data_IF_878723565353
#
_entry.id   IF_878723565353
#
_cell.length_a   1.000
_cell.length_b   1.000
_cell.length_c   1.000
_cell.angle_alpha   90.00
_cell.angle_beta   90.00
_cell.angle_gamma   90.00
#
_symmetry.space_group_name_H-M   'P 1'
#
loop_
_entity.id
_entity.type
_entity.pdbx_description
1 polymer ?
#
# COMPACT_ATOMS: atom_id res chain seq x y z
N UNK A 1 -3.67 -12.89 -9.50
CA UNK A 1 -3.40 -14.16 -8.29
C UNK A 1 -2.21 -14.35 -7.99
N UNK A 2 -1.29 -14.21 -6.79
CA UNK A 2 -0.22 -14.32 -6.40
C UNK A 2 0.34 -16.62 -7.51
N UNK A 3 1.47 -16.21 -7.65
CA UNK A 3 1.91 -17.47 -8.74
C UNK A 3 2.51 -18.57 -7.85
N UNK A 4 1.75 -19.77 -7.50
CA UNK A 4 2.98 -20.47 -6.85
C UNK A 4 4.13 -20.32 -6.98
N UNK A 5 4.70 -21.51 -5.57
CA UNK A 5 6.54 -21.22 -5.64
C UNK A 5 6.20 -22.50 -6.81
N UNK A 6 6.08 -22.96 -6.80
CA UNK A 6 6.31 -24.94 -7.96
C UNK A 6 6.07 -23.91 -9.47
N UNK A 7 5.46 -22.73 -9.73
CA UNK A 7 5.23 -22.74 -10.88
C UNK A 7 5.55 -21.20 -11.48
N UNK A 8 6.01 -21.26 -12.84
CA UNK A 8 6.24 -19.99 -14.07
C UNK A 8 5.21 -19.66 -14.82
N UNK A 9 4.93 -18.59 -15.16
CA UNK A 9 4.37 -17.64 -16.16
C UNK A 9 4.33 -18.72 -17.05
N UNK A 10 5.46 -19.09 -17.54
CA UNK A 10 5.57 -20.33 -18.84
C UNK A 10 4.86 -21.44 -18.55
N UNK A 11 4.92 -22.31 -17.21
CA UNK A 11 4.41 -23.28 -16.98
C UNK A 11 3.03 -23.28 -17.06
N UNK A 12 2.55 -22.38 -16.73
CA UNK A 12 0.96 -21.90 -16.83
C UNK A 12 0.58 -21.78 -17.84
N UNK A 13 0.96 -21.17 -19.03
CA UNK A 13 0.62 -20.94 -20.31
C UNK A 13 0.66 -22.37 -20.69
N UNK A 14 1.87 -23.31 -21.03
CA UNK A 14 2.09 -24.41 -21.39
C UNK A 14 1.23 -25.73 -21.08
N UNK A 15 0.92 -25.71 -19.55
CA UNK A 15 -0.09 -26.54 -19.26
C UNK A 15 -1.53 -25.84 -19.64
N UNK A 16 -2.08 -24.57 -19.27
CA UNK A 16 -3.41 -24.32 -20.05
C UNK A 16 -3.34 -24.89 -21.35
N UNK A 17 -2.60 -24.51 -22.72
CA UNK A 17 -2.59 -25.25 -23.80
C UNK A 17 -2.90 -26.61 -23.92
N UNK A 18 -1.77 -27.41 -23.03
CA UNK A 18 -1.90 -29.01 -22.98
C UNK A 18 -3.49 -29.12 -22.46
N UNK A 19 -4.11 -28.76 -21.64
CA UNK A 19 -5.53 -29.21 -21.13
C UNK A 19 -6.22 -28.79 -22.25
N UNK A 20 -6.03 -27.78 -22.73
CA UNK A 20 -7.10 -27.22 -23.99
C UNK A 20 -8.65 -26.63 -23.09
N UNK A 21 -7.76 -25.90 -22.25
CA UNK A 21 -8.61 -25.06 -21.67
C UNK A 21 -9.71 -23.75 -22.34
N UNK A 22 -8.31 -23.47 -23.16
CA UNK A 22 -9.36 -22.42 -24.05
C UNK A 22 -10.56 -22.74 -24.62
N UNK A 23 -11.64 -21.48 -24.36
CA UNK A 23 -13.11 -22.11 -25.20
C UNK A 23 -12.99 -22.23 -26.93
N UNK A 24 -11.52 -21.85 -27.25
CA UNK A 24 -11.61 -22.23 -28.58
C UNK A 24 -11.47 -23.24 -28.92
N UNK A 25 -10.94 -24.27 -28.24
CA UNK A 25 -9.97 -25.69 -28.11
C UNK A 25 -11.05 -26.80 -27.53
N UNK A 26 -11.80 -26.46 -26.71
CA UNK A 26 -12.25 -26.82 -25.60
C UNK A 26 -13.70 -27.73 -26.64
N UNK A 27 -13.17 -29.40 -25.81
CA UNK A 27 -13.80 -30.28 -26.52
C UNK A 27 -14.85 -30.58 -24.91
N UNK A 28 -16.23 -30.64 -25.16
CA UNK A 28 -17.05 -31.09 -24.11
C UNK A 28 -16.37 -32.55 -23.33
N UNK A 29 -16.29 -32.58 -22.45
CA UNK A 29 -15.77 -33.70 -21.51
C UNK A 29 -17.33 -34.28 -20.52
N UNK A 30 -17.60 -35.80 -20.84
CA UNK A 30 -18.90 -36.16 -20.25
C UNK A 30 -18.03 -36.63 -18.60
N UNK A 31 -17.48 -37.01 -18.34
CA UNK A 31 -16.73 -36.81 -16.78
C UNK A 31 -16.79 -35.63 -16.00
N UNK A 32 -15.94 -34.72 -16.73
CA UNK A 32 -15.51 -33.39 -15.81
C UNK A 32 -16.27 -31.66 -16.73
N UNK A 33 -16.75 -31.51 -16.26
CA UNK A 33 -17.12 -29.68 -16.66
C UNK A 33 -16.22 -29.12 -16.74
N UNK A 34 -16.22 -28.47 -17.48
CA UNK A 34 -14.80 -27.31 -17.90
C UNK A 34 -14.59 -26.32 -16.80
N UNK A 35 -16.08 -26.19 -15.70
CA UNK A 35 -15.39 -24.89 -15.40
C UNK A 35 -14.56 -25.50 -14.01
N UNK A 36 -15.27 -26.90 -13.65
CA UNK A 36 -14.07 -27.82 -12.28
C UNK A 36 -12.53 -28.01 -12.98
N UNK A 37 -12.45 -28.28 -14.50
CA UNK A 37 -11.16 -28.50 -15.22
C UNK A 37 -10.79 -26.80 -15.05
N UNK A 38 -10.84 -25.66 -14.70
CA UNK A 38 -10.60 -24.46 -14.90
C UNK A 38 -10.24 -23.96 -13.34
N UNK A 39 -10.88 -24.61 -12.58
CA UNK A 39 -11.05 -24.55 -11.01
C UNK A 39 -9.85 -25.18 -10.20
N UNK A 40 -9.89 -26.52 -11.25
CA UNK A 40 -8.34 -27.39 -10.42
C UNK A 40 -7.18 -26.62 -11.67
N UNK A 41 -6.98 -26.35 -12.38
CA UNK A 41 -5.89 -25.43 -12.93
C UNK A 41 -5.25 -24.63 -12.13
N UNK A 42 -6.70 -23.34 -11.98
CA UNK A 42 -6.26 -22.29 -11.23
C UNK A 42 -6.01 -22.46 -9.46
N UNK A 43 -6.48 -23.98 -9.16
CA UNK A 43 -5.75 -24.64 -7.85
C UNK A 43 -4.21 -25.09 -8.13
N UNK A 44 -3.84 -25.45 -9.30
CA UNK A 44 -3.03 -26.26 -9.30
C UNK A 44 -1.42 -24.60 -9.61
N UNK A 45 -1.88 -23.96 -10.06
CA UNK A 45 -0.59 -22.73 -10.24
C UNK A 45 -0.92 -21.63 -9.62
N UNK A 46 -1.93 -20.99 -9.04
CA UNK A 46 -2.05 -19.50 -8.44
C UNK A 46 -2.52 -20.31 -7.07
N UNK A 47 -1.75 -19.17 -5.83
CA UNK A 47 -2.56 -18.77 -4.82
C UNK A 47 -3.78 -18.39 -4.55
N UNK A 48 -4.18 -18.18 -3.55
CA UNK A 48 -5.50 -17.49 -2.95
C UNK A 48 -5.02 -15.81 -3.06
N UNK A 49 -5.86 -15.19 -3.43
CA UNK A 49 -5.23 -13.46 -3.52
C UNK A 49 -5.28 -13.09 -2.34
N UNK A 50 -3.83 -12.47 -2.52
CA UNK A 50 -3.63 -11.64 -1.06
C UNK A 50 -3.05 -12.27 -0.02
N UNK A 51 -2.02 -13.59 -0.80
CA UNK A 51 -0.67 -14.56 0.20
C UNK A 51 0.14 -14.07 0.31
N UNK A 52 0.42 -12.60 -1.02
CA UNK A 52 1.36 -11.86 -1.38
C UNK A 52 1.54 -10.75 -0.49
N UNK A 53 0.93 -10.68 0.88
CA UNK A 53 0.99 -9.92 1.38
C UNK A 53 0.73 -10.63 3.09
N UNK A 54 1.51 -10.60 4.15
CA UNK A 54 1.51 -10.88 5.23
C UNK A 54 1.09 -9.86 6.51
N UNK A 55 0.41 -9.97 7.51
CA UNK A 55 -0.33 -9.20 8.60
C UNK A 55 0.91 -8.77 9.69
N UNK A 56 0.83 -7.21 9.79
CA UNK A 56 1.53 -6.64 10.80
C UNK A 56 1.32 -5.88 11.49
N UNK A 57 1.45 -5.90 12.80
CA UNK A 57 1.10 -4.77 13.39
C UNK A 57 2.11 -3.78 13.24
N UNK A 58 1.84 -2.30 12.90
CA UNK A 58 2.44 -1.12 13.08
C UNK A 58 3.21 -1.01 14.37
N UNK A 59 4.73 -0.64 14.29
CA UNK A 59 5.65 -0.93 15.18
C UNK A 59 5.92 0.31 16.26
N UNK A 60 4.70 1.59 15.93
CA UNK A 60 4.34 2.55 16.57
C UNK A 60 2.98 2.40 17.49
N UNK A 61 2.45 1.47 17.32
CA UNK A 61 0.78 1.41 17.01
C UNK A 61 0.88 0.98 19.29
N UNK A 62 -0.18 1.75 19.57
CA UNK A 62 -0.13 1.10 21.19
C UNK A 62 -1.36 0.95 21.49
N UNK A 63 -2.00 -0.27 21.97
CA UNK A 63 -2.99 -0.97 21.87
C UNK A 63 -3.52 -0.15 23.43
N UNK A 64 -2.74 0.19 25.07
CA UNK A 64 -3.52 -0.06 26.11
C UNK A 64 -3.47 1.70 25.97
N UNK A 65 -3.26 2.60 25.56
CA UNK A 65 -3.40 4.23 25.94
C UNK A 65 -3.84 4.83 24.79
N UNK A 66 -4.67 5.60 25.19
CA UNK A 66 -5.44 6.89 24.32
C UNK A 66 -4.56 7.68 23.49
N UNK A 67 -4.50 7.95 22.32
CA UNK A 67 -3.49 8.67 21.53
C UNK A 67 -3.40 10.30 21.91
N UNK A 68 -2.43 11.02 22.64
CA UNK A 68 -2.76 12.06 22.93
C UNK A 68 -4.23 12.79 22.26
N UNK A 69 -4.11 13.52 20.92
CA UNK A 69 -5.82 13.42 20.37
C UNK A 69 -6.69 13.08 20.74
N UNK A 70 -6.61 11.81 20.63
CA UNK A 70 -8.19 10.79 21.19
C UNK A 70 -8.18 11.34 22.76
N UNK A 71 -7.17 11.40 23.10
CA UNK A 71 -7.28 11.66 25.02
C UNK A 71 -8.13 12.94 25.39
N UNK A 72 -7.77 13.93 24.80
CA UNK A 72 -8.31 15.16 24.76
C UNK A 72 -9.70 15.39 24.33
N UNK A 73 -10.34 14.64 23.69
CA UNK A 73 -11.78 14.41 23.62
C UNK A 73 -12.31 14.53 25.14
N UNK A 74 -13.32 15.61 24.88
CA UNK A 74 -14.35 15.72 26.42
C UNK A 74 -15.16 14.72 26.46
N UNK A 75 -16.07 14.84 25.12
CA UNK A 75 -17.08 13.60 24.92
C UNK A 75 -16.87 12.17 25.40
N UNK A 76 -16.99 11.60 26.67
CA UNK A 76 -16.79 9.74 26.90
C UNK A 76 -17.25 9.45 25.64
N UNK A 77 -17.96 9.01 24.73
CA UNK A 77 -19.12 8.58 23.37
C UNK A 77 -17.75 8.54 22.14
N UNK A 78 -17.72 9.97 22.14
CA UNK A 78 -16.86 10.44 21.02
C UNK A 78 -15.19 9.69 21.28
N UNK A 79 -15.05 9.66 22.38
CA UNK A 79 -13.37 9.48 22.66
C UNK A 79 -13.94 8.40 22.89
N UNK A 80 -14.20 7.35 23.12
CA UNK A 80 -14.39 6.02 22.93
C UNK A 80 -14.93 5.16 21.86
N UNK A 81 -15.46 5.87 20.71
CA UNK A 81 -15.26 5.77 19.16
C UNK A 81 -14.27 6.07 19.16
N UNK A 82 -13.57 7.18 19.04
CA UNK A 82 -12.21 7.15 18.32
C UNK A 82 -11.12 6.55 18.49
N UNK A 83 -11.35 5.95 20.03
CA UNK A 83 -10.19 4.88 20.65
C UNK A 83 -10.46 3.54 19.87
N UNK A 84 -11.53 3.05 19.33
CA UNK A 84 -11.86 2.34 18.44
C UNK A 84 -11.67 2.23 16.84
N UNK A 85 -11.80 3.41 16.51
CA UNK A 85 -10.89 3.52 15.09
C UNK A 85 -9.72 3.60 15.61
N UNK A 86 -8.64 3.83 16.80
CA UNK A 86 -7.85 3.87 16.95
C UNK A 86 -6.91 2.29 16.65
N UNK A 87 -7.75 1.37 17.46
CA UNK A 87 -7.22 -0.32 17.08
C UNK A 87 -7.58 -1.07 16.06
N UNK A 88 -8.51 -0.59 14.58
CA UNK A 88 -8.28 -0.94 13.46
C UNK A 88 -6.90 -1.11 13.24
N UNK A 89 -6.14 0.17 13.72
CA UNK A 89 -4.14 -0.03 12.29
C UNK A 89 -3.74 -1.40 13.12
N UNK A 90 -4.33 -2.08 14.29
CA UNK A 90 -3.61 -2.93 14.41
C UNK A 90 -3.96 -4.17 13.32
N UNK A 91 -5.09 -4.29 12.52
CA UNK A 91 -5.25 -5.21 11.49
C UNK A 91 -5.31 -5.16 9.94
N UNK A 92 -4.81 -3.94 10.21
CA UNK A 92 -4.51 -3.10 8.37
C UNK A 92 -3.61 -3.31 8.38
N UNK A 93 -2.05 -3.02 8.42
CA UNK A 93 -0.85 -3.37 8.63
C UNK A 93 -0.25 -4.49 7.50
N UNK A 94 0.12 -4.35 6.10
CA UNK A 94 0.88 -5.22 5.92
C UNK A 94 1.98 -5.40 5.45
N UNK A 95 2.71 -6.29 5.12
CA UNK A 95 4.00 -6.32 4.53
C UNK A 95 4.41 -7.39 3.43
N UNK A 96 5.19 -6.65 2.53
CA UNK A 96 5.49 -8.21 1.27
C UNK A 96 5.83 -9.50 1.93
N UNK A 97 5.19 -10.30 1.50
CA UNK A 97 5.68 -12.19 2.14
C UNK A 97 6.55 -11.84 0.57
N UNK A 98 8.01 -12.21 0.85
CA UNK A 98 9.11 -12.54 0.02
C UNK A 98 8.94 -14.02 -0.53
N UNK A 99 8.16 -14.71 -0.18
CA UNK A 99 8.36 -16.04 -0.84
C UNK A 99 7.04 -16.28 -2.20
N UNK A 100 6.47 -15.13 -2.16
CA UNK A 100 5.44 -15.22 -2.68
C UNK A 100 5.78 -14.87 -4.17
N UNK A 101 5.74 -14.90 -5.47
CA UNK A 101 5.18 -14.24 -6.68
C UNK A 101 4.47 -13.29 -7.16
N UNK A 102 3.94 -12.49 -6.51
CA UNK A 102 2.69 -11.84 -6.33
C UNK A 102 2.74 -10.44 -7.68
N UNK A 103 1.94 -9.51 -7.52
CA UNK A 103 1.55 -8.63 -8.61
C UNK A 103 1.99 -7.14 -8.28
N UNK A 104 2.60 -7.59 -6.93
CA UNK A 104 2.54 -6.00 -6.12
C UNK A 104 3.94 -5.75 -6.79
N UNK A 105 3.67 -4.29 -6.52
CA UNK A 105 4.74 -3.08 -7.00
C UNK A 105 5.64 -3.12 -6.34
N UNK A 106 6.96 -3.63 -6.43
CA UNK A 106 7.91 -3.08 -5.72
C UNK A 106 8.88 -1.71 -6.35
N UNK A 107 9.35 -1.36 -5.22
CA UNK A 107 10.34 0.13 -5.71
C UNK A 107 11.48 -0.39 -5.31
N UNK A 108 12.29 0.54 -5.93
CA UNK A 108 13.93 0.78 -5.31
C UNK A 108 13.95 1.51 -3.99
N UNK A 109 14.56 1.12 -2.78
CA UNK A 109 14.93 2.27 -1.81
C UNK A 109 15.45 3.14 -1.97
N UNK A 110 15.08 4.35 -1.49
CA UNK A 110 16.11 6.18 -1.66
C UNK A 110 17.16 5.21 -0.70
N UNK A 111 18.41 5.71 -1.49
CA UNK A 111 19.82 5.18 -0.69
C UNK A 111 20.09 7.36 -0.45
N UNK A 112 18.35 7.54 0.56
CA UNK A 112 18.64 8.83 1.26
C UNK A 112 18.49 8.78 2.56
N UNK A 113 19.87 9.06 3.60
CA UNK A 113 19.03 8.48 5.16
C UNK A 113 17.80 9.41 5.96
N UNK A 114 17.57 10.81 5.51
CA UNK A 114 16.29 11.47 6.26
C UNK A 114 14.96 10.84 5.40
N UNK A 115 15.06 9.92 4.57
CA UNK A 115 13.75 9.00 3.96
C UNK A 115 13.97 7.90 4.07
N UNK A 116 14.87 7.35 5.02
CA UNK A 116 14.94 6.18 5.50
C UNK A 116 13.49 5.83 6.50
N UNK A 117 13.11 4.28 6.12
CA UNK A 117 11.84 4.18 6.87
C UNK A 117 12.61 2.63 7.38
N UNK A 118 12.22 2.30 8.56
CA UNK A 118 12.47 0.81 9.91
C UNK A 118 12.11 -0.13 8.59
N UNK A 119 10.81 0.15 8.48
CA UNK A 119 9.97 -1.43 7.18
C UNK A 119 9.02 -0.96 6.41
N UNK A 120 9.01 -1.76 5.30
CA UNK A 120 8.12 -1.32 4.16
C UNK A 120 6.56 -2.09 4.46
N UNK A 121 6.30 -0.86 5.86
CA UNK A 121 4.38 -1.56 6.29
C UNK A 121 3.78 -0.45 5.10
N UNK A 122 2.91 -1.28 4.76
CA UNK A 122 1.72 -0.76 4.35
C UNK A 122 0.35 -0.70 4.83
N UNK A 123 -0.76 0.15 4.72
CA UNK A 123 -1.79 -0.15 5.24
C UNK A 123 -3.11 0.15 4.37
N UNK A 124 -3.93 -0.97 4.26
CA UNK A 124 -4.84 -0.88 3.56
C UNK A 124 -6.18 -0.41 4.12
N UNK A 125 -7.14 -0.26 3.24
CA UNK A 125 -8.64 0.47 3.26
C UNK A 125 -8.98 -0.37 4.39
N UNK A 126 -8.66 -1.78 4.02
CA UNK A 126 -9.69 -3.11 5.06
C UNK A 126 -10.93 -3.68 3.76
N UNK A 127 -11.32 -4.81 4.27
CA UNK A 127 -12.16 -5.45 3.60
C UNK A 127 -11.63 -6.18 2.31
N UNK A 128 -12.21 -6.05 1.29
CA UNK A 128 -11.87 -6.58 0.07
C UNK A 128 -10.69 -6.24 -0.86
N UNK A 129 -10.05 -4.87 0.17
CA UNK A 129 -8.75 -4.38 -0.56
C UNK A 129 -7.64 -5.19 0.10
N UNK A 130 -6.62 -5.33 -0.90
CA UNK A 130 -5.07 -6.05 -0.65
C UNK A 130 -4.18 -5.82 -0.85
N UNK A 131 -3.97 -4.00 -1.42
CA UNK A 131 -3.02 -3.21 -1.70
C UNK A 131 -3.37 -1.82 -1.41
N UNK A 132 -2.24 -0.98 -1.15
CA UNK A 132 -2.33 0.72 -0.83
C UNK A 132 -2.92 1.12 -2.24
N UNK A 133 -3.56 2.15 -2.18
CA UNK A 133 -3.92 3.39 -3.11
C UNK A 133 -3.73 4.21 -2.59
N UNK A 134 -3.35 5.59 -3.62
CA UNK A 134 -2.53 6.66 -3.74
C UNK A 134 -3.59 7.45 -2.72
N UNK A 135 -4.55 7.94 -3.07
CA UNK A 135 -5.42 8.77 -2.28
C UNK A 135 -5.80 8.37 -1.35
N UNK A 136 -6.41 7.19 -0.87
CA UNK A 136 -6.12 6.95 0.19
C UNK A 136 -5.80 6.25 0.96
N UNK A 137 -4.43 6.90 0.89
CA UNK A 137 -2.90 6.94 1.80
C UNK A 137 -3.11 8.25 2.58
N UNK A 138 -3.62 9.29 1.53
CA UNK A 138 -3.81 10.61 2.57
C UNK A 138 -4.38 10.49 3.57
N UNK A 139 -5.63 9.71 4.10
CA UNK A 139 -6.28 9.87 4.57
C UNK A 139 -6.03 8.84 6.00
N UNK A 140 -5.63 7.87 5.34
CA UNK A 140 -5.01 6.73 6.21
C UNK A 140 -3.47 7.97 6.96
N UNK A 141 -2.67 8.69 6.78
CA UNK A 141 -1.79 9.10 7.13
C UNK A 141 -2.14 10.29 7.64
N UNK A 142 -3.21 11.02 7.69
CA UNK A 142 -3.89 11.67 8.82
C UNK A 142 -4.47 11.36 9.97
N UNK A 143 -5.38 9.93 9.86
CA UNK A 143 -5.50 8.99 10.91
C UNK A 143 -4.82 8.11 12.13
N UNK A 144 -3.19 8.47 11.54
CA UNK A 144 -2.37 7.41 11.60
C UNK A 144 -1.78 8.89 12.54
N UNK A 145 -1.33 10.07 12.25
CA UNK A 145 -0.84 11.27 12.83
C UNK A 145 -1.64 11.59 13.99
N UNK A 146 -2.93 11.33 13.84
CA UNK A 146 -4.30 11.59 15.25
C UNK A 146 -4.10 10.25 15.88
N UNK A 147 -3.54 9.34 15.50
CA UNK A 147 -3.38 7.92 16.44
C UNK A 147 -1.93 7.86 17.03
N UNK A 148 -1.06 9.20 17.02
CA UNK A 148 0.61 9.21 17.31
C UNK A 148 1.28 8.13 16.84
N UNK A 149 0.84 7.55 15.73
CA UNK A 149 1.70 6.59 14.92
C UNK A 149 2.77 7.49 13.65
N UNK A 150 3.46 8.70 14.24
CA UNK A 150 4.39 9.36 13.10
C UNK A 150 5.30 8.50 12.29
N UNK A 151 5.76 7.50 12.75
CA UNK A 151 6.85 6.87 11.90
C UNK A 151 6.25 5.76 11.10
N UNK A 152 5.13 5.04 11.11
CA UNK A 152 4.19 4.59 10.00
C UNK A 152 3.99 5.10 8.67
N UNK A 153 3.54 6.61 9.70
CA UNK A 153 2.79 7.72 8.56
C UNK A 153 4.20 7.98 7.61
N UNK A 154 5.32 8.18 7.98
CA UNK A 154 6.24 8.80 7.23
C UNK A 154 6.76 7.66 6.27
N UNK A 155 6.83 6.34 6.89
CA UNK A 155 6.90 5.06 6.07
C UNK A 155 6.03 5.36 5.02
N UNK A 156 4.51 5.02 5.10
CA UNK A 156 4.22 5.27 4.08
C UNK A 156 4.43 6.23 2.86
N UNK A 157 4.43 7.30 3.39
CA UNK A 157 4.87 8.74 2.53
C UNK A 157 6.26 8.36 1.34
N UNK A 158 6.91 7.70 2.42
CA UNK A 158 8.44 7.41 1.93
C UNK A 158 8.27 6.70 0.91
N UNK A 159 7.44 5.61 1.10
CA UNK A 159 7.44 4.39 0.13
C UNK A 159 6.85 4.88 -1.63
N UNK A 160 5.71 5.95 -0.92
CA UNK A 160 5.03 7.01 -2.39
C UNK A 160 5.90 7.95 -3.17
N UNK A 161 7.12 8.23 -2.53
CA UNK A 161 8.19 8.76 -2.84
C UNK A 161 9.07 7.64 -3.77
N UNK A 162 9.49 6.92 -3.25
CA UNK A 162 10.04 5.48 -4.20
C UNK A 162 9.24 5.55 -5.36
N UNK A 163 7.98 5.30 -5.48
CA UNK A 163 7.57 5.40 -6.75
C UNK A 163 7.30 6.08 -7.51
N UNK A 164 7.58 7.56 -7.07
CA UNK A 164 7.72 8.68 -7.85
C UNK A 164 8.82 8.63 -8.30
N UNK A 165 10.22 8.33 -7.51
CA UNK A 165 11.81 8.49 -7.78
C UNK A 165 11.99 6.65 -9.11
N UNK A 166 11.29 5.89 -9.35
CA UNK A 166 11.37 4.57 -10.17
C UNK A 166 10.43 5.05 -11.33
N UNK A 167 8.93 5.15 -11.13
CA UNK A 167 8.20 5.50 -11.84
C UNK A 167 7.82 6.72 -12.67
N UNK A 168 8.35 8.21 -11.74
CA UNK A 168 7.94 9.19 -12.31
C UNK A 168 6.33 9.99 -11.84
N UNK A 169 5.76 8.67 -10.92
CA UNK A 169 4.08 9.24 -10.50
C UNK A 169 4.30 8.12 -9.62
N UNK A 170 3.06 8.46 -8.84
CA UNK A 170 2.22 7.59 -8.07
C UNK A 170 0.81 6.38 -8.93
N UNK A 171 1.12 5.29 -9.02
CA UNK A 171 0.47 4.92 -8.96
C UNK A 171 -0.41 4.70 -8.57
N UNK A 172 -1.72 4.17 -9.18
CA UNK A 172 -3.09 4.52 -8.64
C UNK A 172 -3.23 3.53 -7.42
N UNK A 173 -2.35 2.34 -7.18
CA UNK A 173 -2.25 1.20 -6.03
C UNK A 173 -0.70 0.76 -6.45
N UNK A 174 -0.53 -0.52 -5.21
CA UNK A 174 0.53 -1.01 -5.14
C UNK A 174 0.98 -2.21 -5.74
N UNK A 175 0.41 -2.68 -7.43
CA UNK A 175 0.54 -3.14 -7.92
C UNK A 175 0.94 -2.96 -9.43
N UNK A 176 1.72 -3.80 -10.04
CA UNK A 176 1.98 -3.64 -11.30
C UNK A 176 1.29 -3.43 -12.60
N UNK A 177 -0.17 -4.23 -12.23
CA UNK A 177 -1.03 -3.62 -13.65
C UNK A 177 -1.65 -1.70 -13.11
N UNK A 178 -1.14 -1.24 -11.81
CA UNK A 178 -1.59 -0.16 -12.12
C UNK A 178 -0.47 0.93 -12.78
N UNK A 179 0.86 0.81 -12.91
CA UNK A 179 1.79 1.38 -13.78
C UNK A 179 1.25 2.34 -15.37
N UNK A 180 -0.07 2.18 -15.30
CA UNK A 180 -0.41 2.88 -16.54
C UNK A 180 -1.56 4.12 -15.77
N UNK A 181 -2.19 4.28 -14.73
CA UNK A 181 -2.66 4.98 -14.14
C UNK A 181 -2.34 5.58 -12.68
N UNK A 182 -2.23 6.83 -12.70
CA UNK A 182 -2.62 7.41 -11.00
C UNK A 182 -4.15 7.49 -10.36
N UNK A 183 -4.01 8.91 -9.24
CA UNK A 183 -4.88 8.85 -8.67
C UNK A 183 -4.72 10.63 -8.92
N UNK A 184 -5.79 11.34 -8.04
CA UNK A 184 -5.56 12.56 -7.35
C UNK A 184 -4.54 13.06 -6.34
N UNK A 185 -3.57 13.50 -7.38
CA UNK A 185 -2.41 13.82 -6.36
C UNK A 185 -2.07 14.60 -5.33
N UNK A 186 -1.80 13.55 -4.20
CA UNK A 186 -1.68 14.68 -2.89
C UNK A 186 -0.53 14.17 -1.95
N UNK A 187 0.42 13.60 -2.77
CA UNK A 187 2.24 13.35 -1.98
C UNK A 187 2.38 14.18 -1.50
N UNK A 188 2.51 15.63 -2.64
CA UNK A 188 2.99 16.80 -1.56
C UNK A 188 2.99 17.49 -0.03
N UNK A 189 1.30 17.30 -0.21
CA UNK A 189 0.63 17.22 1.46
C UNK A 189 0.84 16.42 2.34
N UNK A 190 0.84 15.19 1.58
CA UNK A 190 1.27 14.15 3.07
C UNK A 190 3.19 14.29 3.25
N UNK A 191 3.60 14.95 2.52
CA UNK A 191 5.31 15.35 2.63
C UNK A 191 5.00 16.40 3.79
N UNK A 192 4.34 17.65 3.58
CA UNK A 192 4.26 18.28 4.19
C UNK A 192 3.53 18.05 5.80
N UNK A 193 2.46 17.15 5.57
CA UNK A 193 2.30 16.18 6.92
C UNK A 193 3.15 15.73 7.82
N UNK A 194 4.00 14.63 7.36
CA UNK A 194 4.50 13.61 7.87
C UNK A 194 5.92 15.20 8.36
N UNK A 195 6.49 15.88 7.73
CA UNK A 195 7.37 17.09 7.81
C UNK A 195 7.00 17.77 8.99
N UNK A 196 6.09 17.60 10.24
CA UNK A 196 5.38 18.73 10.74
C UNK A 196 6.10 18.12 12.23
N UNK A 197 6.83 18.89 13.11
CA UNK A 197 7.56 18.65 14.08
C UNK A 197 6.89 19.37 15.67
N UNK A 198 6.52 18.27 16.47
CA UNK A 198 5.35 18.40 17.63
C UNK A 198 6.15 19.87 18.19
N UNK A 199 5.16 21.10 18.06
CA UNK A 199 5.74 22.09 18.78
C UNK A 199 4.94 22.73 20.22
N UNK A 200 5.39 22.63 21.11
CA UNK A 200 4.65 23.83 22.29
C UNK A 200 4.48 24.91 21.87
N UNK A 201 3.56 25.52 20.94
CA UNK A 201 3.16 26.95 20.21
C UNK A 201 2.22 27.10 19.56
N UNK A 202 1.73 28.06 19.06
CA UNK A 202 1.33 28.51 17.66
C UNK A 202 1.91 28.32 16.60
N UNK A 203 3.69 28.31 16.42
CA UNK A 203 4.35 27.96 15.35
C UNK A 203 4.84 26.89 15.04
N UNK A 204 4.41 26.65 13.64
CA UNK A 204 4.71 25.27 13.15
C UNK A 204 6.26 25.16 12.23
N UNK A 205 6.83 24.27 13.12
CA UNK A 205 8.44 23.89 13.09
C UNK A 205 7.98 22.53 12.04
N UNK A 206 9.19 22.62 10.96
CA UNK A 206 9.71 21.89 10.03
C UNK A 206 10.51 20.76 9.71
N UNK A 207 11.23 19.67 9.78
CA UNK A 207 12.18 18.61 9.45
C UNK A 207 12.30 19.39 7.75
N UNK A 208 13.57 19.98 7.77
CA UNK A 208 13.61 20.84 6.84
C UNK A 208 15.09 20.14 5.93
N UNK A 209 15.62 18.92 7.09
CA UNK A 209 16.36 17.97 6.07
C UNK A 209 15.44 17.31 5.61
N UNK A 210 14.38 16.58 6.00
CA UNK A 210 13.06 15.80 5.32
C UNK A 210 12.60 16.33 3.90
N UNK A 211 12.41 18.11 4.18
CA UNK A 211 12.08 18.20 3.07
C UNK A 211 12.71 18.66 1.90
N UNK A 212 14.37 19.02 2.11
CA UNK A 212 14.89 19.45 1.34
C UNK A 212 15.23 17.88 0.65
N UNK A 213 15.23 16.33 1.04
CA UNK A 213 15.73 15.37 0.44
C UNK A 213 14.15 14.92 -0.11
N UNK A 214 12.81 15.30 0.18
CA UNK A 214 11.60 14.61 -0.77
C UNK A 214 11.63 16.05 -1.82
N UNK A 215 11.78 17.12 -1.73
CA UNK A 215 11.36 18.15 -2.47
C UNK A 215 11.94 17.62 -4.36
N UNK A 216 12.93 17.27 -4.38
CA UNK A 216 13.70 16.84 -5.66
C UNK A 216 12.89 15.77 -6.65
N UNK A 217 12.11 14.44 -5.50
CA UNK A 217 11.59 13.87 -6.31
C UNK A 217 9.91 14.18 -6.20
N UNK A 218 9.53 15.26 -5.66
CA UNK A 218 8.35 16.09 -5.97
C UNK A 218 8.08 16.69 -7.14
N UNK A 219 9.65 16.97 -7.67
CA UNK A 219 9.45 17.79 -9.07
C UNK A 219 9.38 16.94 -10.18
N UNK A 220 9.63 15.57 -9.44
CA UNK A 220 9.90 14.99 -10.74
C UNK A 220 8.26 13.93 -11.16
N UNK A 221 6.95 14.29 -9.79
CA UNK A 221 6.22 14.04 -10.53
C UNK A 221 5.16 14.26 -11.53
N UNK A 222 5.55 13.66 -12.53
CA UNK A 222 4.53 14.04 -13.87
C UNK A 222 3.23 14.25 -13.75
N UNK A 223 2.17 13.43 -12.92
CA UNK A 223 0.66 13.86 -12.37
C UNK A 223 0.85 15.51 -12.33
N UNK A 224 1.92 16.41 -11.27
CA UNK A 224 1.65 17.68 -10.91
C UNK A 224 2.50 18.15 -12.05
N UNK A 225 3.19 17.92 -12.90
CA UNK A 225 3.50 18.69 -13.93
C UNK A 225 2.49 19.01 -15.37
N UNK A 226 1.85 17.79 -15.62
CA UNK A 226 0.99 18.22 -16.36
C UNK A 226 -0.61 19.03 -15.76
N UNK A 227 -0.56 19.15 -14.72
CA UNK A 227 -1.54 19.63 -13.95
C UNK A 227 -1.45 21.26 -13.87
N UNK A 228 0.05 21.14 -14.19
CA UNK A 228 0.16 22.98 -13.93
C UNK A 228 0.27 23.25 -15.43
N UNK A 229 0.48 22.49 -16.43
CA UNK A 229 0.40 22.99 -17.67
C UNK A 229 -0.52 23.10 -18.66
N UNK A 230 -1.99 23.49 -17.96
CA UNK A 230 -3.29 23.40 -18.54
C UNK A 230 -3.90 25.02 -18.05
#
# INVERSE_FOLDING_TARGET
MPIKENSSAFDILVDFQRRGLAMTEYQPNTQEPHDEQLRRFIHDHFDPPGTDLLPITPFDYQSLFHPPMVAGIQDEELRGWAFDLHKIWQSLGRIHNPNVKGSLLNSRKLDEPSLNRPANVLIVPGGRFRESYYWDSYWIVQGLLVSDMPITARGIVNHLLEYVSEFGFVPNGGRIYYLTRSQPPMLSDMVKLVARLPVNGSDSEYDEEYLRAALPILERDTVLVDMQSS
#
